data_IF_324936641809
#
_entry.id   IF_324936641809
#
_cell.length_a   1.000
_cell.length_b   1.000
_cell.length_c   1.000
_cell.angle_alpha   90.00
_cell.angle_beta   90.00
_cell.angle_gamma   90.00
#
_symmetry.space_group_name_H-M   'P 1'
#
loop_
_entity.id
_entity.type
_entity.pdbx_description
1 polymer ?
#
# COMPACT_ATOMS: atom_id res chain seq x y z
N UNK A 1 17.21 -5.40 7.83
CA UNK A 1 17.90 -5.82 6.64
C UNK A 1 18.93 -6.76 7.73
N UNK A 2 18.82 -8.02 7.16
CA UNK A 2 19.68 -9.13 7.44
C UNK A 2 20.95 -9.05 6.41
N UNK A 3 22.32 -9.25 6.97
CA UNK A 3 23.35 -9.56 5.77
C UNK A 3 24.40 -10.81 6.72
N UNK A 4 24.61 -11.69 5.51
CA UNK A 4 25.48 -12.68 6.34
C UNK A 4 27.03 -12.65 5.46
N UNK A 5 27.94 -12.81 5.98
CA UNK A 5 29.17 -12.84 5.45
C UNK A 5 29.63 -14.22 5.73
N UNK A 6 30.79 -14.78 4.51
CA UNK A 6 31.53 -15.97 5.19
C UNK A 6 32.79 -15.61 4.77
N UNK A 7 33.41 -15.77 5.80
CA UNK A 7 35.00 -15.55 4.98
C UNK A 7 35.40 -17.20 5.34
N UNK A 8 36.27 -17.75 4.72
CA UNK A 8 37.13 -19.19 4.41
C UNK A 8 38.45 -18.35 4.81
N UNK A 9 39.25 -19.27 4.54
CA UNK A 9 40.80 -19.60 4.66
C UNK A 9 41.79 -18.59 5.17
N UNK A 10 41.16 -17.57 5.91
CA UNK A 10 41.92 -16.61 6.56
C UNK A 10 43.24 -17.00 7.26
N UNK A 11 44.25 -16.47 7.43
CA UNK A 11 45.42 -17.26 8.16
C UNK A 11 45.43 -17.22 9.48
N UNK A 12 44.37 -16.33 10.00
CA UNK A 12 44.60 -16.34 11.43
C UNK A 12 42.88 -15.54 11.94
N UNK A 13 42.62 -16.49 12.94
CA UNK A 13 40.80 -15.77 13.80
C UNK A 13 40.80 -14.51 13.86
N UNK A 14 41.54 -14.07 14.29
CA UNK A 14 41.26 -12.48 14.31
C UNK A 14 41.06 -11.33 12.99
N UNK A 15 41.73 -11.70 12.11
CA UNK A 15 41.79 -11.78 10.58
C UNK A 15 40.85 -11.97 9.89
N UNK A 16 39.93 -13.00 10.46
CA UNK A 16 38.95 -13.74 10.20
C UNK A 16 37.49 -12.98 10.54
N UNK A 17 37.43 -12.45 11.64
CA UNK A 17 36.62 -11.37 12.35
C UNK A 17 36.89 -10.42 11.67
N UNK A 18 37.87 -9.52 11.53
CA UNK A 18 37.87 -8.12 10.83
C UNK A 18 37.68 -8.28 9.63
N UNK A 19 37.84 -9.16 8.93
CA UNK A 19 37.69 -8.92 7.40
C UNK A 19 35.92 -9.20 7.37
N UNK A 20 35.17 -10.39 8.23
CA UNK A 20 34.17 -10.44 8.13
C UNK A 20 33.40 -9.20 8.80
N UNK A 21 33.97 -8.46 9.57
CA UNK A 21 33.11 -6.92 10.00
C UNK A 21 33.21 -6.23 8.76
N UNK A 22 34.59 -5.65 7.97
CA UNK A 22 34.80 -4.96 6.86
C UNK A 22 34.19 -5.21 5.43
N UNK A 23 33.69 -6.77 5.34
CA UNK A 23 32.59 -7.18 4.42
C UNK A 23 30.84 -6.77 5.09
N UNK A 24 30.71 -6.83 6.28
CA UNK A 24 29.48 -6.93 6.29
C UNK A 24 29.27 -4.76 6.18
N UNK A 25 30.27 -3.84 7.18
CA UNK A 25 30.03 -2.73 6.50
C UNK A 25 29.92 -2.48 5.65
N UNK A 26 30.92 -2.86 4.49
CA UNK A 26 30.71 -2.42 3.41
C UNK A 26 29.10 -3.11 2.50
N UNK A 27 28.73 -4.03 3.08
CA UNK A 27 27.51 -5.08 2.46
C UNK A 27 26.01 -3.48 3.34
N UNK A 28 26.21 -3.04 4.09
CA UNK A 28 25.51 -2.38 4.91
C UNK A 28 25.54 -0.77 4.15
N UNK A 29 26.65 -0.49 3.93
CA UNK A 29 26.92 0.63 2.76
C UNK A 29 26.05 0.90 1.60
N UNK A 30 25.89 0.11 0.83
CA UNK A 30 25.58 -0.57 -0.34
C UNK A 30 24.22 -0.42 -0.13
N UNK A 31 23.56 -1.07 1.25
CA UNK A 31 21.48 -0.83 1.65
C UNK A 31 21.24 0.22 1.61
N UNK A 32 20.02 0.67 1.27
CA UNK A 32 19.75 1.63 1.79
C UNK A 32 17.96 1.62 1.78
N UNK A 33 17.37 1.88 2.94
CA UNK A 33 16.03 1.76 3.19
C UNK A 33 14.88 2.83 2.77
N UNK A 34 14.28 2.57 2.13
CA UNK A 34 13.40 3.24 1.42
C UNK A 34 11.66 2.99 1.68
N UNK A 35 11.13 3.90 2.27
CA UNK A 35 9.63 3.76 2.51
C UNK A 35 8.89 4.93 2.99
N UNK A 36 7.52 4.48 1.99
CA UNK A 36 6.59 5.44 1.67
C UNK A 36 5.05 4.74 2.51
N UNK A 37 4.64 5.99 3.10
CA UNK A 37 3.20 5.75 3.50
C UNK A 37 2.22 5.52 2.29
N UNK A 38 1.09 4.41 2.29
CA UNK A 38 0.72 3.96 1.02
C UNK A 38 -0.74 4.92 1.27
N UNK A 39 -1.25 5.27 2.81
CA UNK A 39 -2.41 5.97 2.75
C UNK A 39 -2.32 7.44 2.43
N UNK A 40 -1.09 8.09 2.14
CA UNK A 40 -1.18 9.06 0.76
C UNK A 40 -0.87 9.17 -0.53
N UNK A 41 -1.14 8.20 -0.90
CA UNK A 41 -0.85 7.43 -2.28
C UNK A 41 -2.58 7.76 -3.06
N UNK A 42 -3.13 6.70 -2.29
CA UNK A 42 -4.61 6.63 -2.61
C UNK A 42 -5.37 7.59 -2.20
N UNK A 43 -6.99 7.29 -3.12
CA UNK A 43 -7.49 8.32 -2.56
C UNK A 43 -8.36 8.44 -1.25
N UNK A 44 -8.94 8.96 -0.37
CA UNK A 44 -10.05 8.96 0.64
C UNK A 44 -11.20 8.00 0.62
N UNK A 45 -11.43 8.34 -0.47
CA UNK A 45 -13.03 8.25 -0.66
C UNK A 45 -12.89 7.55 -2.07
N UNK A 46 -13.98 6.48 -2.22
CA UNK A 46 -14.22 6.27 -3.11
C UNK A 46 -15.76 6.17 -3.35
N UNK A 47 -16.27 6.12 -4.54
CA UNK A 47 -17.97 6.41 -4.65
C UNK A 47 -19.01 5.21 -4.69
N UNK A 48 -19.75 4.92 -4.28
CA UNK A 48 -20.49 3.51 -4.25
C UNK A 48 -21.85 3.84 -4.99
N UNK A 49 -22.06 2.68 -5.74
CA UNK A 49 -23.42 2.66 -5.69
C UNK A 49 -24.66 1.72 -5.22
N UNK A 50 -25.76 2.36 -4.81
CA UNK A 50 -26.95 1.76 -4.46
C UNK A 50 -26.45 1.15 -3.28
N UNK A 51 -25.77 1.87 -2.13
CA UNK A 51 -25.39 2.16 -0.83
C UNK A 51 -26.11 3.11 0.04
N UNK A 52 -26.63 2.71 1.41
CA UNK A 52 -26.51 3.31 1.96
C UNK A 52 -26.01 4.81 2.67
N UNK A 53 -24.39 4.33 2.04
CA UNK A 53 -23.97 5.91 1.84
C UNK A 53 -23.39 5.80 0.53
N UNK A 54 -22.69 7.26 0.07
CA UNK A 54 -22.49 7.63 -1.54
C UNK A 54 -20.68 7.50 -1.47
N UNK A 55 -20.20 7.21 -0.57
CA UNK A 55 -18.71 7.19 -0.16
C UNK A 55 -18.44 6.18 1.00
N UNK A 56 -17.29 5.59 0.50
CA UNK A 56 -16.68 4.65 1.77
C UNK A 56 -14.75 4.77 1.54
N UNK A 57 -14.32 4.66 3.12
CA UNK A 57 -13.00 5.51 3.06
C UNK A 57 -12.12 3.98 2.83
N UNK A 58 -11.05 4.23 2.27
CA UNK A 58 -10.20 3.04 1.48
C UNK A 58 -9.12 3.19 2.74
N UNK A 59 -8.30 1.96 2.63
CA UNK A 59 -7.13 1.88 3.63
C UNK A 59 -6.44 0.58 2.73
N UNK A 60 -4.98 0.98 3.36
CA UNK A 60 -4.09 -0.55 2.81
C UNK A 60 -3.98 -1.10 4.49
N UNK A 61 -3.24 -2.14 4.39
CA UNK A 61 -2.71 -2.84 5.49
C UNK A 61 -1.14 -2.73 5.88
N UNK A 62 -0.35 -2.37 4.63
CA UNK A 62 1.09 -2.23 5.05
C UNK A 62 1.55 -1.15 4.45
N UNK A 63 2.62 -0.32 4.34
CA UNK A 63 3.28 0.38 3.98
C UNK A 63 4.55 -0.12 2.79
N UNK A 64 4.69 0.86 2.31
CA UNK A 64 5.19 0.34 0.83
C UNK A 64 6.85 0.86 1.80
N UNK A 65 8.13 -0.58 1.99
CA UNK A 65 9.32 -0.69 2.48
C UNK A 65 10.04 -1.49 0.94
N UNK A 66 10.76 -0.88 0.44
CA UNK A 66 11.82 -1.55 -0.02
C UNK A 66 13.22 -1.65 0.37
N UNK A 67 14.30 -1.88 -0.05
CA UNK A 67 15.46 -2.04 0.29
C UNK A 67 16.14 -1.71 -0.90
N UNK A 68 16.98 -0.71 -1.44
CA UNK A 68 17.26 -0.44 -2.42
C UNK A 68 18.94 -0.68 -2.65
N UNK A 69 19.68 -1.60 -3.19
CA UNK A 69 20.97 -1.80 -3.31
C UNK A 69 21.92 -1.56 -4.38
N UNK A 70 23.04 -1.56 -4.13
CA UNK A 70 24.14 -1.23 -5.75
C UNK A 70 23.97 -0.30 -6.24
N UNK A 71 23.15 1.39 -5.67
CA UNK A 71 23.51 2.37 -5.92
C UNK A 71 21.65 2.71 -6.27
N UNK A 72 21.14 1.80 -6.76
CA UNK A 72 19.77 2.17 -6.79
C UNK A 72 19.05 3.32 -6.31
N UNK A 73 18.66 3.82 -7.22
CA UNK A 73 17.95 5.55 -6.89
C UNK A 73 16.09 5.76 -6.63
N UNK A 74 16.08 5.76 -5.52
CA UNK A 74 14.72 6.31 -5.27
C UNK A 74 13.88 6.88 -6.52
N UNK A 75 14.60 7.66 -7.10
CA UNK A 75 13.95 8.24 -8.57
C UNK A 75 13.32 7.42 -9.58
N UNK A 76 14.21 6.31 -9.38
CA UNK A 76 13.21 5.28 -10.45
C UNK A 76 12.40 4.35 -9.97
N UNK A 77 12.13 4.46 -8.84
CA UNK A 77 11.00 3.91 -7.85
C UNK A 77 9.66 4.97 -8.92
N UNK A 78 8.74 4.38 -9.44
CA UNK A 78 7.40 4.54 -9.87
C UNK A 78 6.39 3.77 -8.89
N UNK A 79 5.07 4.06 -9.45
CA UNK A 79 3.66 4.24 -8.71
C UNK A 79 2.44 4.47 -9.74
N UNK A 80 1.88 3.06 -9.75
CA UNK A 80 0.63 3.10 -10.54
C UNK A 80 -0.65 2.67 -9.83
N UNK A 81 -1.25 3.09 -9.78
CA UNK A 81 -2.90 2.92 -8.57
C UNK A 81 -3.57 2.15 -9.65
N UNK A 82 -4.52 1.40 -9.61
CA UNK A 82 -5.34 0.58 -10.13
C UNK A 82 -6.36 0.90 -8.83
N UNK A 83 -7.20 1.52 -9.27
CA UNK A 83 -8.39 1.43 -8.50
C UNK A 83 -9.85 1.39 -9.10
N UNK A 84 -10.80 0.98 -8.70
CA UNK A 84 -12.12 1.10 -9.36
C UNK A 84 -12.74 2.19 -9.30
N UNK A 85 -13.78 2.78 -10.52
CA UNK A 85 -14.15 3.95 -10.11
C UNK A 85 -15.07 4.32 -9.28
N UNK A 86 -15.84 3.32 -9.34
CA UNK A 86 -16.88 3.48 -8.31
C UNK A 86 -17.48 1.57 -8.33
N UNK A 87 -17.43 1.28 -6.83
CA UNK A 87 -18.48 -0.19 -6.31
C UNK A 87 -19.50 0.20 -5.96
N UNK A 88 -20.01 -1.58 -6.07
CA UNK A 88 -21.20 -1.81 -5.97
C UNK A 88 -21.68 -2.09 -4.65
N UNK A 89 -23.01 -1.64 -3.99
CA UNK A 89 -23.29 -2.33 -2.83
C UNK A 89 -23.84 -3.58 -2.63
N UNK A 90 -23.81 -4.32 -2.01
CA UNK A 90 -23.12 -4.44 -0.57
C UNK A 90 -21.46 -4.99 -0.58
N UNK A 91 -21.15 -4.06 0.45
CA UNK A 91 -19.44 -3.78 0.22
C UNK A 91 -19.02 -5.14 2.02
N UNK A 92 -18.06 -5.84 1.66
CA UNK A 92 -18.05 -6.21 2.95
C UNK A 92 -16.34 -5.20 3.70
N UNK A 93 -17.00 -5.49 4.91
CA UNK A 93 -15.07 -4.92 5.74
C UNK A 93 -13.76 -5.80 5.03
N UNK A 94 -12.58 -4.94 4.89
CA UNK A 94 -11.64 -5.63 3.99
C UNK A 94 -12.10 -6.07 2.98
N UNK A 95 -13.08 -5.70 1.92
CA UNK A 95 -13.11 -5.81 0.87
C UNK A 95 -11.83 -5.23 -0.08
N UNK A 96 -11.54 -6.10 -1.40
CA UNK A 96 -10.29 -5.69 -2.08
C UNK A 96 -10.51 -4.42 -3.11
N UNK A 97 -10.97 -3.96 -3.48
CA UNK A 97 -10.80 -2.50 -4.16
C UNK A 97 -10.26 -2.27 -5.29
N UNK A 98 -8.90 -2.34 -5.12
CA UNK A 98 -7.47 -2.50 -6.03
C UNK A 98 -6.51 -2.44 -5.89
N UNK A 99 -5.46 -1.87 -6.05
CA UNK A 99 -4.09 -1.97 -5.78
C UNK A 99 -2.94 -1.26 -5.84
N UNK A 100 -2.10 -0.84 -5.22
CA UNK A 100 -0.91 -0.11 -5.57
C UNK A 100 0.20 -1.08 -6.46
N UNK A 101 0.69 -0.57 -7.43
CA UNK A 101 1.94 -1.44 -7.95
C UNK A 101 3.23 -0.55 -8.26
N UNK A 102 4.38 -0.90 -7.43
CA UNK A 102 5.67 -0.61 -7.32
C UNK A 102 6.80 -0.89 -8.78
N UNK A 103 7.13 -0.12 -9.24
CA UNK A 103 8.36 -0.25 -10.01
C UNK A 103 9.37 0.17 -10.05
N UNK A 104 10.66 -0.48 -10.05
CA UNK A 104 12.17 0.03 -10.00
C UNK A 104 12.51 -0.37 -11.54
N UNK A 105 12.87 0.97 -12.51
CA UNK A 105 13.06 0.91 -13.50
C UNK A 105 12.37 -0.41 -14.71
N UNK A 106 10.92 0.25 -14.51
CA UNK A 106 9.98 -0.37 -15.10
C UNK A 106 9.46 -2.15 -14.96
N UNK A 107 10.46 -2.50 -13.65
CA UNK A 107 10.22 -3.82 -13.31
C UNK A 107 9.69 -3.71 -11.75
N UNK A 108 8.25 -4.61 -11.49
CA UNK A 108 7.51 -4.99 -11.23
C UNK A 108 8.13 -5.42 -9.66
N UNK A 109 8.57 -4.57 -8.41
CA UNK A 109 9.28 -4.50 -7.43
C UNK A 109 7.98 -5.10 -6.05
N UNK A 110 6.75 -4.33 -6.05
CA UNK A 110 5.77 -4.79 -5.00
C UNK A 110 4.44 -4.12 -5.54
N UNK A 111 3.47 -5.56 -5.16
CA UNK A 111 2.37 -5.06 -4.93
C UNK A 111 1.50 -4.86 -3.72
N UNK A 112 0.73 -4.07 -3.64
CA UNK A 112 -0.10 -3.53 -2.09
C UNK A 112 -1.59 -3.38 -2.62
N UNK A 113 -2.86 -4.16 -2.06
CA UNK A 113 -3.72 -4.21 -1.85
C UNK A 113 -4.40 -3.00 -1.52
N UNK A 114 -5.53 -2.44 -1.96
CA UNK A 114 -6.55 -1.50 -1.23
C UNK A 114 -7.91 -1.90 -0.93
N UNK A 115 -7.98 -1.55 0.04
CA UNK A 115 -9.50 -2.33 0.69
C UNK A 115 -10.21 -1.04 1.37
N UNK A 116 -11.31 -2.09 1.19
CA UNK A 116 -12.67 -1.20 2.34
C UNK A 116 -12.16 -1.11 3.61
N UNK A 117 -12.38 0.17 4.48
CA UNK A 117 -12.54 0.80 5.58
C UNK A 117 -13.29 -0.31 6.37
N UNK A 118 -14.74 -0.39 6.23
CA UNK A 118 -16.05 -0.52 6.38
C UNK A 118 -16.57 -1.31 5.67
N UNK A 119 -18.24 -1.72 6.49
CA UNK A 119 -18.72 -2.69 5.33
C UNK A 119 -20.11 -1.83 5.06
N UNK A 120 -20.69 -1.92 4.15
CA UNK A 120 -21.94 -1.01 3.44
C UNK A 120 -22.63 -1.94 3.20
N UNK A 121 -23.89 -1.81 3.38
CA UNK A 121 -25.05 -2.39 3.00
C UNK A 121 -26.08 -2.18 2.09
N UNK A 122 -26.43 -2.69 1.01
CA UNK A 122 -27.90 -2.02 0.18
C UNK A 122 -28.50 -0.96 0.69
N UNK A 123 -28.84 0.22 -0.20
CA UNK A 123 -29.77 0.91 0.17
C UNK A 123 -31.04 -0.02 0.43
N UNK A 124 -32.09 0.29 1.11
CA UNK A 124 -33.23 -0.79 0.76
C UNK A 124 -34.83 0.73 0.05
N UNK A 125 -35.60 -0.41 -0.30
CA UNK A 125 -36.61 0.51 -0.83
C UNK A 125 -37.11 1.78 -0.45
N UNK A 126 -37.50 1.43 1.06
CA UNK A 126 -37.81 2.32 1.98
C UNK A 126 -36.77 3.73 2.31
N UNK A 127 -35.62 3.46 2.14
CA UNK A 127 -34.21 4.11 1.86
C UNK A 127 -34.57 5.30 1.02
N UNK A 128 -34.98 4.83 -0.10
CA UNK A 128 -34.93 6.24 -1.21
C UNK A 128 -36.17 6.93 -1.33
N UNK A 129 -37.46 6.00 -0.93
CA UNK A 129 -38.77 6.21 -0.35
C UNK A 129 -37.89 7.74 0.93
N UNK A 130 -37.62 7.70 1.71
CA UNK A 130 -37.29 8.36 3.28
C UNK A 130 -36.50 9.87 2.30
N UNK A 131 -35.47 9.06 1.46
CA UNK A 131 -35.03 10.30 1.10
C UNK A 131 -35.82 11.16 -0.09
N UNK A 132 -36.75 10.52 -1.02
CA UNK A 132 -37.63 11.71 -1.59
C UNK A 132 -38.58 12.33 -0.79
N UNK A 133 -38.89 11.90 0.28
CA UNK A 133 -40.03 12.41 0.84
C UNK A 133 -39.28 13.37 1.46
N UNK A 134 -38.06 13.09 1.99
CA UNK A 134 -37.20 14.30 2.41
C UNK A 134 -36.85 15.58 1.69
N UNK A 135 -37.13 15.22 0.14
CA UNK A 135 -36.47 16.29 -0.78
C UNK A 135 -37.49 17.21 -0.82
N UNK A 136 -39.09 16.24 -0.74
CA UNK A 136 -40.26 16.89 -1.00
C UNK A 136 -40.74 17.67 0.30
N UNK A 137 -40.26 17.66 1.01
CA UNK A 137 -40.39 18.32 2.29
C UNK A 137 -39.48 19.53 2.65
N UNK A 138 -38.92 19.85 1.76
CA UNK A 138 -37.62 21.13 1.65
C UNK A 138 -36.95 21.40 3.16
N UNK A 139 -36.72 20.03 3.67
CA UNK A 139 -35.50 19.75 4.56
C UNK A 139 -33.90 19.73 3.58
N UNK A 140 -33.13 20.65 3.86
CA UNK A 140 -31.70 20.52 3.45
C UNK A 140 -30.99 19.56 4.31
N UNK A 141 -30.08 18.55 4.04
CA UNK A 141 -29.30 17.61 4.11
C UNK A 141 -28.00 18.05 4.86
#
# INVERSE_FOLDING_TARGET
ISLTAVVMAAPDPKKRFSEAASLLDYGFSLCKNYSEKTSKIIPETLKINGGKKNEIKLKTLEDFKYILVNNESSDKISRKVYLKKTVNAPLKNNEKVGKIVYLLDNKKIKEIPIYTSEAIDKSSFFDYMLIFLKRLAGCPS
#
